data_IF_495536049058
#
_entry.id   IF_495536049058
#
_cell.length_a   1.000
_cell.length_b   1.000
_cell.length_c   1.000
_cell.angle_alpha   90.00
_cell.angle_beta   90.00
_cell.angle_gamma   90.00
#
_symmetry.space_group_name_H-M   'P 1'
#
loop_
_entity.id
_entity.type
_entity.pdbx_description
1 polymer ?
#
# COMPACT_ATOMS: atom_id res chain seq x y z
N UNK A 1 10.16 -0.11 -25.22
CA UNK A 1 11.26 0.50 -24.64
C UNK A 1 11.35 0.37 -23.19
N UNK A 2 11.97 -1.19 -22.66
CA UNK A 2 11.95 -1.09 -21.39
C UNK A 2 13.01 -2.61 -21.02
N UNK A 3 14.16 -1.91 -21.06
CA UNK A 3 15.34 -2.94 -20.59
C UNK A 3 15.55 -2.31 -19.22
N UNK A 4 14.81 -2.75 -17.98
CA UNK A 4 15.54 -2.99 -16.85
C UNK A 4 16.91 -3.30 -16.58
N UNK A 5 17.40 -2.58 -16.43
CA UNK A 5 19.22 -3.14 -15.95
C UNK A 5 19.14 -3.10 -15.00
N UNK A 6 19.41 -4.57 -14.30
CA UNK A 6 19.54 -5.28 -13.26
C UNK A 6 20.85 -4.94 -12.26
N UNK A 7 21.79 -4.29 -12.85
CA UNK A 7 22.75 -4.08 -12.08
C UNK A 7 23.32 -3.63 -10.66
N UNK A 8 22.29 -2.96 -10.03
CA UNK A 8 21.99 -2.21 -8.66
C UNK A 8 21.43 -2.11 -8.07
N UNK A 9 21.46 -2.67 -6.63
CA UNK A 9 20.22 -2.87 -5.79
C UNK A 9 19.49 -1.41 -5.53
N UNK A 10 20.41 -0.50 -5.98
CA UNK A 10 19.07 1.14 -5.99
C UNK A 10 18.45 0.80 -7.16
N UNK A 11 19.01 0.73 -8.39
CA UNK A 11 17.57 0.13 -9.53
C UNK A 11 16.22 -1.07 -9.14
N UNK A 12 16.90 -1.95 -8.40
CA UNK A 12 15.70 -2.36 -7.65
C UNK A 12 14.92 -2.04 -7.12
N UNK A 13 15.43 -1.10 -5.80
CA UNK A 13 14.97 -0.11 -4.76
C UNK A 13 13.99 1.12 -5.10
N UNK A 14 15.00 1.95 -5.85
CA UNK A 14 15.00 3.27 -6.24
C UNK A 14 13.84 3.65 -7.42
N UNK A 15 13.53 2.59 -8.43
CA UNK A 15 13.10 2.47 -9.82
C UNK A 15 13.83 4.10 -10.50
N UNK A 16 14.96 3.69 -10.84
CA UNK A 16 15.86 4.34 -11.32
C UNK A 16 15.61 5.98 -10.46
N UNK A 17 14.49 6.89 -9.83
CA UNK A 17 14.61 7.75 -9.97
C UNK A 17 13.65 8.53 -10.66
N UNK A 18 12.84 7.96 -11.85
CA UNK A 18 12.74 8.29 -12.83
C UNK A 18 10.95 7.88 -12.90
N UNK A 19 10.71 8.10 -12.05
CA UNK A 19 8.88 7.78 -11.44
C UNK A 19 7.87 9.12 -11.79
N UNK A 20 7.05 8.74 -13.14
CA UNK A 20 6.40 9.81 -13.47
C UNK A 20 5.50 10.23 -12.07
N UNK A 21 4.89 11.72 -11.79
CA UNK A 21 4.52 11.91 -10.11
C UNK A 21 2.82 11.48 -10.26
N UNK A 22 2.16 10.91 -11.41
CA UNK A 22 1.06 10.26 -11.16
C UNK A 22 0.96 8.91 -11.03
N UNK A 23 2.24 7.90 -11.53
CA UNK A 23 2.42 6.46 -10.84
C UNK A 23 3.00 6.58 -9.64
N UNK A 24 3.34 7.52 -8.88
CA UNK A 24 3.89 7.96 -7.57
C UNK A 24 2.43 8.39 -6.59
N UNK A 25 2.05 9.08 -6.61
CA UNK A 25 0.45 9.37 -6.06
C UNK A 25 -0.53 7.71 -5.96
N UNK A 26 -0.65 7.34 -7.59
CA UNK A 26 -1.25 6.02 -7.40
C UNK A 26 -0.95 5.14 -6.58
N UNK A 27 0.37 4.67 -6.77
CA UNK A 27 0.70 3.69 -5.52
C UNK A 27 0.63 3.79 -4.05
N UNK A 28 1.12 5.40 -3.70
CA UNK A 28 0.57 5.95 -2.32
C UNK A 28 -0.83 5.46 -2.01
N UNK A 29 -1.75 5.98 -2.90
CA UNK A 29 -3.43 5.76 -2.88
C UNK A 29 -3.83 4.21 -2.25
N UNK A 30 -2.90 3.57 -3.23
CA UNK A 30 -3.52 2.25 -3.58
C UNK A 30 -2.72 1.41 -2.46
N UNK A 31 -1.42 1.79 -1.63
CA UNK A 31 -0.60 1.51 -0.44
C UNK A 31 -1.27 1.75 0.60
N UNK A 32 -2.29 2.68 0.59
CA UNK A 32 -2.78 3.37 1.78
C UNK A 32 -4.55 2.23 1.74
N UNK A 33 -5.21 2.58 0.33
CA UNK A 33 -6.49 1.94 0.28
C UNK A 33 -6.38 0.30 -0.23
N UNK A 34 -6.24 -0.33 0.75
CA UNK A 34 -6.45 -2.26 1.03
C UNK A 34 -7.36 -1.94 0.62
N UNK A 35 -7.82 -3.26 0.10
CA UNK A 35 -9.01 -4.33 0.41
C UNK A 35 -9.67 -4.68 1.76
N UNK A 36 -9.20 -4.46 2.66
CA UNK A 36 -9.63 -4.41 4.11
C UNK A 36 -10.51 -3.27 4.24
N UNK A 37 -9.76 -1.94 3.95
CA UNK A 37 -9.92 -0.45 3.77
C UNK A 37 -11.64 -0.85 2.97
N UNK A 38 -11.63 -0.65 1.98
CA UNK A 38 -12.93 -1.16 1.08
C UNK A 38 -14.28 -1.73 1.67
N UNK A 39 -13.88 -2.97 2.43
CA UNK A 39 -14.43 -3.64 3.17
C UNK A 39 -15.09 -2.70 3.88
N UNK A 40 -14.21 -2.42 4.77
CA UNK A 40 -14.45 -1.87 6.09
C UNK A 40 -15.64 -0.43 5.41
N UNK A 41 -15.25 0.33 4.77
CA UNK A 41 -15.44 1.44 4.44
C UNK A 41 -17.19 1.08 4.13
N UNK A 42 -17.01 -0.06 3.07
CA UNK A 42 -18.39 -0.31 2.44
C UNK A 42 -19.63 -0.65 3.64
N UNK A 43 -19.01 -1.48 4.29
CA UNK A 43 -19.56 -1.68 6.09
C UNK A 43 -20.11 -0.90 6.59
N UNK A 44 -19.23 0.00 6.81
CA UNK A 44 -19.48 0.93 7.57
C UNK A 44 -20.73 2.40 6.94
N UNK A 45 -20.33 2.50 5.73
CA UNK A 45 -21.49 3.09 4.86
C UNK A 45 -22.62 2.68 4.54
N UNK A 46 -23.20 1.31 4.95
CA UNK A 46 -23.99 0.71 5.23
C UNK A 46 -24.86 0.99 6.63
N UNK A 47 -24.35 0.99 7.11
CA UNK A 47 -24.32 0.75 8.60
C UNK A 47 -24.98 2.83 9.16
N UNK A 48 -23.97 3.32 8.86
CA UNK A 48 -23.60 4.35 9.57
C UNK A 48 -23.93 5.85 8.10
N UNK A 49 -24.20 5.18 7.10
CA UNK A 49 -24.65 6.44 5.71
C UNK A 49 -23.27 6.97 5.27
N UNK A 50 -23.72 8.34 4.75
CA UNK A 50 -22.74 9.21 4.23
C UNK A 50 -21.93 9.73 5.43
N UNK A 51 -21.83 9.79 6.38
CA UNK A 51 -21.30 10.21 7.26
C UNK A 51 -20.02 9.50 7.47
N UNK A 52 -19.40 8.89 6.72
CA UNK A 52 -18.27 8.15 6.48
C UNK A 52 -17.32 8.57 5.66
N UNK A 53 -17.83 9.59 4.99
CA UNK A 53 -17.30 10.21 3.85
C UNK A 53 -16.77 11.44 4.14
N UNK A 54 -17.42 12.31 5.61
CA UNK A 54 -16.84 13.39 6.01
C UNK A 54 -15.08 12.87 6.28
N UNK A 55 -14.89 11.65 7.35
CA UNK A 55 -13.42 11.24 7.11
C UNK A 55 -12.61 11.17 6.37
N UNK A 56 -13.13 10.23 5.28
CA UNK A 56 -12.47 10.13 3.84
C UNK A 56 -12.07 11.46 3.45
N UNK A 57 -13.36 12.54 3.77
CA UNK A 57 -12.67 13.61 2.62
C UNK A 57 -11.59 14.37 3.45
N UNK A 58 -11.53 14.32 4.82
CA UNK A 58 -10.48 15.19 5.54
C UNK A 58 -9.32 14.43 5.30
N UNK A 59 -9.05 13.47 4.89
CA UNK A 59 -8.16 12.33 4.95
C UNK A 59 -6.47 13.09 3.58
N UNK A 60 -7.24 13.34 2.65
CA UNK A 60 -6.31 13.92 1.65
C UNK A 60 -5.85 14.98 1.88
N UNK A 61 -6.18 16.00 2.45
CA UNK A 61 -6.26 17.30 2.72
C UNK A 61 -5.39 17.48 4.40
N UNK A 62 -5.32 15.94 5.01
CA UNK A 62 -3.99 16.58 6.01
C UNK A 62 -2.97 15.41 5.34
N UNK A 63 -3.08 14.55 4.52
CA UNK A 63 -1.96 14.25 3.46
C UNK A 63 -0.92 15.17 2.43
N UNK A 64 -1.95 16.13 2.21
CA UNK A 64 -1.08 17.39 0.79
C UNK A 64 -0.85 18.07 2.29
N UNK A 65 -0.78 18.29 3.52
CA UNK A 65 0.15 19.51 4.27
C UNK A 65 0.72 18.43 5.42
N UNK A 66 0.63 17.31 5.24
CA UNK A 66 1.74 16.45 6.04
C UNK A 66 2.98 16.40 5.10
N UNK A 67 2.63 16.26 3.55
CA UNK A 67 3.64 16.04 2.62
C UNK A 67 4.31 17.43 2.21
N UNK A 68 3.84 18.41 2.12
CA UNK A 68 4.65 19.83 2.37
C UNK A 68 5.29 19.89 3.47
N UNK A 69 5.10 19.67 4.51
CA UNK A 69 5.70 20.07 5.83
C UNK A 69 6.91 18.51 5.83
N UNK A 70 6.84 17.58 5.53
CA UNK A 70 7.37 16.26 6.24
C UNK A 70 8.09 16.29 4.92
N UNK A 71 7.98 16.11 3.55
CA UNK A 71 8.82 15.93 2.39
C UNK A 71 10.19 16.42 2.38
N UNK A 72 10.27 18.29 2.31
CA UNK A 72 11.70 18.61 2.59
C UNK A 72 12.55 18.40 3.58
N UNK A 73 12.10 17.74 4.37
CA UNK A 73 12.29 17.25 6.00
C UNK A 73 12.88 16.17 5.74
N UNK A 74 12.55 14.98 5.34
CA UNK A 74 13.22 13.89 4.59
C UNK A 74 14.09 14.20 3.24
N UNK A 75 13.82 14.66 2.65
CA UNK A 75 14.45 15.22 1.38
C UNK A 75 16.11 15.69 1.89
N UNK A 76 16.29 16.35 2.41
CA UNK A 76 17.19 17.08 3.05
C UNK A 76 17.89 16.43 4.43
N UNK A 77 17.32 15.38 5.07
CA UNK A 77 17.87 14.39 5.73
C UNK A 77 18.75 13.11 5.10
N UNK A 78 18.57 12.89 3.60
CA UNK A 78 18.61 11.88 2.51
C UNK A 78 18.74 10.44 3.56
N UNK A 79 17.45 10.09 3.70
CA UNK A 79 17.15 9.41 4.39
C UNK A 79 16.13 8.32 3.31
N UNK A 80 15.93 6.94 3.74
CA UNK A 80 15.36 6.23 2.75
C UNK A 80 13.99 5.21 3.52
N UNK A 81 14.57 5.44 4.76
CA UNK A 81 13.55 4.87 5.85
C UNK A 81 13.20 5.77 7.33
N UNK A 82 11.86 5.52 7.46
CA UNK A 82 11.88 5.99 8.78
C UNK A 82 12.26 5.70 10.01
N UNK A 83 12.93 4.72 10.23
CA UNK A 83 13.81 3.93 11.12
C UNK A 83 15.44 4.52 11.12
N UNK A 84 15.80 5.12 9.58
CA UNK A 84 16.99 5.71 9.34
C UNK A 84 16.54 7.14 9.53
N UNK A 85 15.56 7.44 9.39
CA UNK A 85 15.42 9.17 10.08
C UNK A 85 15.59 9.15 11.60
N UNK A 86 14.63 8.21 12.38
CA UNK A 86 14.96 8.18 13.43
C UNK A 86 16.33 7.77 14.50
N UNK A 87 17.67 7.26 13.24
CA UNK A 87 18.77 6.85 13.93
C UNK A 87 19.06 8.26 13.68
N UNK A 88 18.99 9.10 12.59
CA UNK A 88 20.21 10.13 12.31
C UNK A 88 19.44 11.27 13.54
N UNK A 89 18.34 11.37 13.88
CA UNK A 89 17.68 12.54 14.73
C UNK A 89 18.39 12.05 16.62
N UNK A 90 18.10 10.39 16.95
CA UNK A 90 18.68 10.32 18.12
C UNK A 90 19.50 9.43 18.19
N UNK A 91 20.68 9.28 17.45
CA UNK A 91 21.98 9.05 17.20
C UNK A 91 22.33 7.36 17.70
N UNK A 92 21.28 6.55 18.10
CA UNK A 92 21.75 5.49 18.40
C UNK A 92 20.96 4.10 17.63
N UNK A 93 22.34 3.29 16.99
CA UNK A 93 22.28 2.35 16.12
C UNK A 93 21.23 1.23 16.65
N UNK A 94 20.91 0.64 17.88
CA UNK A 94 20.12 -0.11 18.59
C UNK A 94 18.83 0.09 18.53
N UNK A 95 18.50 1.35 18.95
CA UNK A 95 17.39 2.01 18.27
C UNK A 95 16.36 1.64 16.92
N UNK A 96 17.33 2.15 16.02
CA UNK A 96 17.18 1.52 14.37
C UNK A 96 16.84 0.54 14.68
N UNK A 97 17.33 -0.38 14.60
CA UNK A 97 17.75 -1.80 14.62
C UNK A 97 16.08 -2.76 15.41
N UNK A 98 15.99 -1.70 16.69
CA UNK A 98 14.63 -2.33 17.46
C UNK A 98 13.27 -1.76 16.91
N UNK A 99 13.15 -0.77 16.50
CA UNK A 99 12.44 0.07 15.61
C UNK A 99 12.03 -0.44 14.63
N UNK A 100 12.64 -1.05 13.64
CA UNK A 100 12.44 -1.55 12.39
C UNK A 100 12.59 -2.72 12.60
N UNK A 101 12.74 -4.25 13.19
CA UNK A 101 12.39 -5.17 14.15
C UNK A 101 11.08 -4.87 14.27
N UNK A 102 10.35 -4.19 15.47
CA UNK A 102 9.24 -3.39 15.89
C UNK A 102 8.26 -3.48 14.75
N UNK A 103 8.49 -2.44 14.00
CA UNK A 103 7.68 -2.28 13.02
C UNK A 103 7.53 -2.94 11.71
N UNK A 104 8.73 -3.73 10.84
CA UNK A 104 8.09 -5.17 10.63
C UNK A 104 7.38 -5.92 11.34
N UNK A 105 7.54 -6.03 12.42
CA UNK A 105 6.55 -7.35 12.95
C UNK A 105 5.56 -6.27 12.91
N UNK A 106 5.34 -5.71 13.54
CA UNK A 106 3.45 -4.75 13.26
C UNK A 106 2.77 -4.61 12.09
N UNK A 107 3.97 -4.58 10.73
CA UNK A 107 3.37 -4.66 9.51
C UNK A 107 2.83 -5.84 9.13
N UNK A 108 3.40 -7.24 9.54
CA UNK A 108 3.26 -8.20 9.21
C UNK A 108 2.00 -9.40 9.87
N UNK A 109 2.01 -8.91 10.69
CA UNK A 109 1.23 -9.25 11.61
C UNK A 109 -0.13 -8.53 11.73
N UNK A 110 -0.36 -7.01 12.20
CA UNK A 110 -1.55 -6.40 11.70
C UNK A 110 -2.07 -6.40 10.18
N UNK A 111 -1.05 -5.50 9.48
CA UNK A 111 -1.66 -4.96 8.22
C UNK A 111 -1.50 -6.21 7.16
N UNK A 112 -0.70 -7.01 7.15
CA UNK A 112 -0.76 -7.57 5.90
C UNK A 112 -1.65 -9.18 6.20
N UNK A 113 -1.79 -9.25 7.45
CA UNK A 113 -2.84 -10.35 8.03
C UNK A 113 -4.11 -10.26 8.03
N UNK A 114 -4.15 -9.08 8.09
CA UNK A 114 -5.76 -8.41 7.98
C UNK A 114 -5.74 -8.04 6.46
N UNK A 115 -5.53 -7.39 5.61
CA UNK A 115 -5.73 -7.30 4.10
C UNK A 115 -5.79 -8.92 3.79
N UNK A 116 -5.06 -9.95 3.67
CA UNK A 116 -5.09 -11.31 3.64
C UNK A 116 -6.43 -11.82 3.56
N UNK A 117 -6.40 -11.74 4.88
CA UNK A 117 -8.04 -12.23 5.69
C UNK A 117 -9.40 -11.86 4.95
N UNK A 118 -9.33 -10.31 4.89
CA UNK A 118 -10.45 -9.85 4.39
C UNK A 118 -10.67 -10.24 2.84
N UNK A 119 -9.99 -10.17 2.19
CA UNK A 119 -9.47 -10.67 0.76
C UNK A 119 -10.02 -12.33 0.74
N UNK A 120 -9.44 -12.60 1.76
CA UNK A 120 -9.93 -14.70 1.21
C UNK A 120 -11.65 -14.74 1.92
N UNK A 121 -11.87 -13.78 2.86
CA UNK A 121 -13.83 -13.58 3.47
C UNK A 121 -14.52 -13.44 1.97
N UNK A 122 -13.70 -12.03 0.78
CA UNK A 122 -14.59 -11.41 -0.25
C UNK A 122 -14.09 -12.64 -1.33
N UNK A 123 -13.22 -13.61 -1.27
CA UNK A 123 -13.31 -14.64 -2.29
C UNK A 123 -14.62 -15.89 -1.63
N UNK A 124 -14.60 -15.86 -0.90
CA UNK A 124 -15.68 -16.94 0.02
C UNK A 124 -17.28 -16.36 -0.48
N UNK A 125 -17.69 -15.25 -0.76
CA UNK A 125 -18.97 -15.14 -1.42
C UNK A 125 -18.73 -14.66 -2.73
N UNK A 126 -17.86 -14.60 -3.11
CA UNK A 126 -17.98 -14.65 -4.42
C UNK A 126 -17.66 -15.70 -5.17
N UNK A 127 -16.85 -16.77 -4.54
CA UNK A 127 -16.26 -18.20 -5.65
C UNK A 127 -16.55 -19.55 -4.34
N UNK A 128 -17.77 -19.06 -3.22
CA UNK A 128 -18.01 -20.58 -2.34
C UNK A 128 -16.69 -20.83 -1.94
N UNK A 129 -15.26 -20.47 -2.26
CA UNK A 129 -14.27 -21.12 -1.43
C UNK A 129 -14.48 -20.96 -0.02
N UNK A 130 -13.30 -22.39 0.30
CA UNK A 130 -12.97 -22.22 1.88
C UNK A 130 -11.82 -21.08 1.79
N UNK A 131 -11.82 -20.65 3.26
CA UNK A 131 -10.76 -19.41 3.28
C UNK A 131 -9.69 -19.81 3.41
N UNK A 132 -9.00 -20.93 3.57
CA UNK A 132 -7.88 -21.80 3.77
C UNK A 132 -7.82 -21.94 1.79
N UNK A 133 -8.32 -22.17 1.20
CA UNK A 133 -7.84 -22.28 -0.68
C UNK A 133 -7.74 -20.72 -0.96
N UNK A 134 -8.61 -19.45 -0.77
CA UNK A 134 -8.54 -18.65 -1.29
C UNK A 134 -6.69 -18.02 -0.32
N UNK A 135 -6.73 -18.28 1.12
CA UNK A 135 -5.22 -17.25 1.38
C UNK A 135 -4.08 -18.52 0.93
N UNK A 136 -4.36 -19.43 0.57
CA UNK A 136 -3.42 -20.30 -0.63
C UNK A 136 -2.65 -19.72 -1.76
N UNK A 137 -4.13 -19.45 -2.58
CA UNK A 137 -4.09 -18.71 -3.88
C UNK A 137 -3.25 -17.35 -4.01
N UNK A 138 -3.90 -16.50 -2.99
CA UNK A 138 -3.32 -15.38 -2.66
C UNK A 138 -1.63 -15.37 -2.39
N UNK A 139 -1.30 -16.48 -1.45
CA UNK A 139 0.04 -16.63 -1.11
C UNK A 139 0.84 -16.62 -2.13
N UNK A 140 0.31 -17.39 -2.86
CA UNK A 140 1.14 -18.33 -4.26
C UNK A 140 1.36 -17.15 -5.29
N UNK A 141 -0.06 -16.29 -5.59
CA UNK A 141 0.10 -14.95 -6.57
C UNK A 141 0.75 -14.02 -6.00
N UNK A 142 1.03 -13.82 -4.74
CA UNK A 142 1.70 -12.83 -4.39
C UNK A 142 2.74 -12.79 -4.65
N UNK A 143 3.43 -14.11 -4.02
CA UNK A 143 4.98 -14.60 -3.93
C UNK A 143 5.17 -14.60 -5.37
N UNK A 144 4.63 -15.23 -6.45
CA UNK A 144 5.42 -14.98 -7.70
C UNK A 144 5.41 -13.58 -8.50
N UNK A 145 4.19 -12.82 -8.05
CA UNK A 145 5.09 -11.46 -8.85
C UNK A 145 5.60 -10.11 -8.19
N UNK A 146 5.69 -11.45 -6.73
CA UNK A 146 6.71 -9.74 -5.78
C UNK A 146 8.37 -10.31 -6.22
N UNK A 147 8.40 -11.70 -6.72
CA UNK A 147 9.64 -12.37 -6.09
C UNK A 147 10.23 -11.98 -8.07
N UNK A 148 9.37 -11.89 -8.64
CA UNK A 148 9.83 -12.22 -10.46
C UNK A 148 9.89 -10.41 -10.76
N UNK A 149 9.32 -9.26 -9.98
CA UNK A 149 8.98 -8.02 -10.86
C UNK A 149 9.98 -6.98 -9.72
N UNK A 150 10.42 -6.93 -8.83
CA UNK A 150 10.67 -5.85 -8.07
C UNK A 150 9.97 -5.08 -7.64
N UNK A 151 10.63 -3.42 -6.76
CA UNK A 151 9.82 -2.67 -6.44
C UNK A 151 9.29 -1.41 -7.55
N UNK A 152 9.98 -1.55 -8.80
CA UNK A 152 9.08 -0.79 -10.04
C UNK A 152 8.22 -1.74 -10.49
N UNK A 153 8.12 -2.87 -10.86
CA UNK A 153 6.84 -3.56 -11.14
C UNK A 153 5.66 -3.50 -10.22
N UNK A 154 6.04 -3.59 -8.70
CA UNK A 154 4.83 -3.50 -7.99
C UNK A 154 4.42 -2.00 -7.79
N UNK A 155 5.01 -0.73 -8.59
CA UNK A 155 4.25 0.58 -8.35
C UNK A 155 3.62 0.34 -9.94
N UNK A 156 4.00 0.27 -10.96
CA UNK A 156 2.81 -0.12 -12.12
C UNK A 156 1.92 -1.44 -11.79
N UNK A 157 2.04 -2.32 -10.88
CA UNK A 157 0.41 -2.89 -10.58
C UNK A 157 -0.44 -2.05 -9.64
N UNK A 158 0.34 -1.70 -8.92
CA UNK A 158 -0.45 -0.91 -7.97
C UNK A 158 -0.94 0.42 -8.85
N UNK A 159 -0.44 1.46 -9.96
CA UNK A 159 -1.37 1.85 -10.47
C UNK A 159 -2.45 1.54 -11.53
N UNK A 160 -1.97 0.25 -12.26
CA UNK A 160 -3.48 -0.75 -12.65
C UNK A 160 -4.68 -0.68 -11.78
N UNK A 161 -4.12 -1.32 -10.48
CA UNK A 161 -4.82 -1.12 -9.62
C UNK A 161 -5.99 -0.60 -9.12
N UNK A 162 -5.23 0.52 -8.81
CA UNK A 162 -6.26 2.12 -8.74
C UNK A 162 -7.15 2.07 -9.71
N UNK A 163 -6.71 2.11 -10.91
CA UNK A 163 -7.86 2.39 -11.86
C UNK A 163 -8.49 1.26 -12.27
N UNK A 164 -8.84 0.14 -11.68
CA UNK A 164 -9.60 -0.88 -11.47
C UNK A 164 -10.51 -0.82 -10.67
N UNK A 165 -9.88 -0.61 -9.28
CA UNK A 165 -10.40 -0.39 -8.16
C UNK A 165 -11.71 1.06 -8.34
N UNK A 166 -11.46 2.31 -9.03
CA UNK A 166 -12.28 3.15 -9.27
C UNK A 166 -13.30 2.49 -10.62
N UNK A 167 -13.03 1.85 -11.56
CA UNK A 167 -13.84 1.90 -12.11
C UNK A 167 -15.02 0.57 -12.02
N UNK A 168 -14.35 -0.13 -10.84
CA UNK A 168 -15.30 -1.09 -10.10
C UNK A 168 -16.35 -0.60 -8.86
N UNK A 169 -16.03 0.96 -8.18
CA UNK A 169 -16.54 1.32 -7.79
C UNK A 169 -17.55 2.79 -8.09
N UNK A 170 -17.17 2.93 -9.32
CA UNK A 170 -18.43 3.58 -10.20
C UNK A 170 -19.54 2.86 -10.97
N UNK A 171 -18.84 1.32 -11.46
CA UNK A 171 -19.71 0.72 -12.29
C UNK A 171 -20.89 0.21 -10.64
N UNK A 172 -20.49 -0.46 -9.41
CA UNK A 172 -20.86 -1.05 -8.15
C UNK A 172 -22.29 0.43 -7.84
N UNK A 173 -21.85 1.57 -7.95
CA UNK A 173 -22.85 2.97 -8.28
C UNK A 173 -23.87 3.05 -8.94
N UNK A 174 -23.61 2.49 -10.26
CA UNK A 174 -24.53 2.86 -11.20
C UNK A 174 -25.48 1.53 -11.05
N UNK A 175 -24.87 0.27 -10.53
CA UNK A 175 -26.18 -0.66 -10.54
C UNK A 175 -26.82 -0.90 -9.77
N UNK A 176 -25.92 -0.82 -8.33
CA UNK A 176 -26.56 -0.94 -6.90
C UNK A 176 -27.75 0.18 -6.77
#
# INVERSE_FOLDING_TARGET
>A
MLSSNRGTVEDFFLAGRNLAWWSIGTSLFVSNVGIGHLVALAGTAATSGIAVVAVEWSAPFLLCVLGWIFSPIYVKAGVVTMPEYLRKRFGSRRIQFLLAILYLFLYIFNRVSVEISTGAMVMGVIFDWDVYQATIFFLTFISIYTISGGFATVIYIDALHAGVVVLGSVLLMGFG
#
